data_IF_147368244789
#
_entry.id   IF_147368244789
#
_cell.length_a   1.000
_cell.length_b   1.000
_cell.length_c   1.000
_cell.angle_alpha   90.00
_cell.angle_beta   90.00
_cell.angle_gamma   90.00
#
_symmetry.space_group_name_H-M   'P 1'
#
loop_
_entity.id
_entity.type
_entity.pdbx_description
1 polymer ?
#
# COMPACT_ATOMS: atom_id res chain seq x y z
N UNK A 1 -2.41 -7.20 20.61
CA UNK A 1 -2.85 -8.20 19.08
C UNK A 1 -2.84 -7.16 17.88
N UNK A 2 -1.68 -7.93 16.74
CA UNK A 2 -1.33 -6.78 15.83
C UNK A 2 -2.67 -6.89 15.05
N UNK A 3 -3.47 -5.59 14.70
CA UNK A 3 -4.78 -5.93 13.96
C UNK A 3 -5.17 -5.56 12.82
N UNK A 4 -4.13 -5.12 12.02
CA UNK A 4 -4.32 -4.62 10.91
C UNK A 4 -3.85 -4.98 9.47
N UNK A 5 -4.21 -6.59 9.55
CA UNK A 5 -3.70 -7.33 8.28
C UNK A 5 -5.06 -7.58 7.34
N UNK A 6 -4.52 -7.30 6.05
CA UNK A 6 -5.48 -7.34 4.76
C UNK A 6 -5.66 -9.01 4.70
N UNK A 7 -6.57 -9.39 4.38
CA UNK A 7 -6.70 -10.86 4.65
C UNK A 7 -7.42 -11.13 2.84
N UNK A 8 -7.76 -10.36 2.19
CA UNK A 8 -8.22 -10.96 1.21
C UNK A 8 -7.66 -9.52 -0.04
N UNK A 9 -7.44 -9.76 -1.38
CA UNK A 9 -6.95 -9.33 -2.52
C UNK A 9 -8.03 -7.84 -2.41
N UNK A 10 -9.22 -8.04 -2.75
CA UNK A 10 -10.40 -6.80 -2.25
C UNK A 10 -10.27 -5.74 -1.48
N UNK A 11 -10.36 -6.32 -0.10
CA UNK A 11 -9.63 -5.47 0.62
C UNK A 11 -8.23 -4.59 0.55
N UNK A 12 -7.33 -5.32 -0.12
CA UNK A 12 -5.92 -5.30 -0.31
C UNK A 12 -6.08 -3.80 -1.34
N UNK A 13 -6.47 -4.00 -2.26
CA UNK A 13 -7.06 -3.14 -3.37
C UNK A 13 -7.97 -2.13 -2.94
N UNK A 14 -8.81 -1.79 -2.44
CA UNK A 14 -8.94 -1.10 -1.73
C UNK A 14 -8.71 -0.37 -0.82
N UNK A 15 -8.25 -0.54 -0.21
CA UNK A 15 -7.03 -0.17 0.91
C UNK A 15 -6.16 0.54 0.21
N UNK A 16 -5.56 -0.06 -0.62
CA UNK A 16 -4.01 0.73 -1.58
C UNK A 16 -4.73 2.13 -2.46
N UNK A 17 -5.47 1.63 -3.04
CA UNK A 17 -6.37 2.75 -4.15
C UNK A 17 -7.08 3.76 -3.25
N UNK A 18 -7.36 3.60 -2.15
CA UNK A 18 -8.42 4.44 -1.35
C UNK A 18 -7.56 6.53 -1.21
N UNK A 19 -6.02 6.65 -1.54
CA UNK A 19 -6.17 7.98 -2.07
C UNK A 19 -4.75 8.37 -0.79
N UNK A 20 -4.54 7.52 0.29
CA UNK A 20 -3.29 7.73 1.46
C UNK A 20 -2.94 6.75 2.26
N UNK A 21 -2.57 5.55 1.45
CA UNK A 21 -2.62 4.25 2.04
C UNK A 21 -1.02 4.07 2.58
N UNK A 22 -0.79 3.97 3.25
CA UNK A 22 0.59 3.28 4.08
C UNK A 22 -0.15 1.77 4.29
N UNK A 23 0.99 0.67 3.82
CA UNK A 23 1.36 -0.71 4.00
C UNK A 23 2.66 -1.17 4.08
N UNK A 24 2.50 -1.95 4.61
CA UNK A 24 3.70 -2.88 4.95
C UNK A 24 3.61 -4.20 4.53
N UNK A 25 4.45 -4.78 3.23
CA UNK A 25 4.70 -6.20 2.81
C UNK A 25 5.64 -6.65 3.48
N UNK A 26 5.39 -8.07 3.86
CA UNK A 26 6.30 -8.21 5.00
C UNK A 26 6.02 -10.03 4.55
N UNK A 27 7.14 -10.92 4.13
CA UNK A 27 7.65 -11.90 3.89
C UNK A 27 7.52 -12.93 4.54
N UNK A 28 7.04 -14.36 4.34
CA UNK A 28 6.41 -15.26 4.97
C UNK A 28 7.75 -16.20 5.20
N UNK A 29 8.56 -16.02 4.51
CA UNK A 29 9.43 -16.74 4.28
C UNK A 29 11.03 -16.18 5.09
N UNK A 30 10.92 -15.27 5.01
CA UNK A 30 12.48 -14.53 5.24
C UNK A 30 12.20 -13.43 6.29
N UNK A 31 10.95 -13.15 6.68
CA UNK A 31 10.40 -12.17 7.65
C UNK A 31 10.86 -10.52 7.28
N UNK A 32 11.04 -10.43 6.45
CA UNK A 32 12.06 -9.10 5.75
C UNK A 32 10.20 -8.12 5.41
N UNK A 33 10.39 -7.17 5.67
CA UNK A 33 9.64 -6.33 5.50
C UNK A 33 9.49 -5.02 4.50
N UNK A 34 8.88 -4.56 4.15
CA UNK A 34 8.64 -2.80 3.24
C UNK A 34 7.60 -2.02 3.13
N UNK A 35 7.60 -1.26 3.75
CA UNK A 35 6.81 -0.46 3.69
C UNK A 35 6.68 0.66 2.25
N UNK A 36 5.21 0.46 2.12
CA UNK A 36 4.97 1.14 0.98
C UNK A 36 4.07 2.61 0.93
N UNK A 37 3.77 3.79 0.63
CA UNK A 37 2.44 4.36 0.30
C UNK A 37 2.13 5.19 -0.74
N UNK A 38 1.01 4.66 -1.02
CA UNK A 38 0.53 5.32 -2.40
C UNK A 38 -0.69 6.64 -2.13
N UNK A 39 -0.40 7.60 -2.60
CA UNK A 39 -1.11 8.91 -2.27
C UNK A 39 -1.91 8.86 -3.81
N UNK A 40 -2.98 9.27 -3.73
CA UNK A 40 -3.58 10.12 -4.79
C UNK A 40 -3.98 11.44 -4.88
N UNK A 41 -3.40 12.26 -5.03
CA UNK A 41 -3.52 13.78 -4.76
C UNK A 41 -4.92 14.27 -5.42
N UNK A 42 -5.72 13.93 -6.33
CA UNK A 42 -6.78 14.39 -6.81
C UNK A 42 -7.90 13.75 -7.19
N UNK A 43 -8.50 13.70 -8.13
CA UNK A 43 -9.66 12.44 -8.59
C UNK A 43 -9.19 12.38 -9.58
N UNK A 44 -8.88 13.19 -10.74
CA UNK A 44 -8.08 13.11 -11.78
C UNK A 44 -6.30 12.79 -11.74
N UNK A 45 -5.82 12.65 -10.59
CA UNK A 45 -4.52 12.04 -10.29
C UNK A 45 -4.56 10.53 -10.12
N UNK A 46 -3.33 10.35 -11.19
CA UNK A 46 -2.68 8.93 -10.91
C UNK A 46 -2.53 8.55 -9.48
N UNK A 47 -2.38 7.58 -8.84
CA UNK A 47 -1.69 7.10 -7.63
C UNK A 47 -0.55 7.30 -7.48
N UNK A 48 0.58 7.93 -6.95
CA UNK A 48 1.76 7.81 -6.72
C UNK A 48 2.56 6.79 -5.64
N UNK A 49 3.24 5.79 -5.82
CA UNK A 49 3.43 4.89 -4.88
C UNK A 49 5.08 5.25 -4.79
N UNK A 50 5.42 5.47 -2.83
CA UNK A 50 7.16 5.78 -2.80
C UNK A 50 7.17 4.34 -1.72
N UNK A 51 8.15 3.99 -1.60
CA UNK A 51 8.74 3.16 -0.10
C UNK A 51 9.28 4.26 0.80
N UNK A 52 9.39 3.57 1.83
CA UNK A 52 10.30 3.99 3.29
C UNK A 52 11.29 3.73 3.08
N UNK A 53 12.15 4.46 3.20
CA UNK A 53 13.58 4.29 3.05
C UNK A 53 14.63 4.89 4.01
N UNK A 54 13.87 5.15 5.38
CA UNK A 54 15.12 5.83 5.95
C UNK A 54 14.00 5.29 7.40
N UNK A 55 14.91 6.09 9.23
CA UNK A 55 14.24 5.36 10.15
C UNK A 55 13.14 6.53 10.35
N UNK A 56 12.45 7.18 10.16
CA UNK A 56 11.60 8.51 10.45
C UNK A 56 10.57 7.31 9.66
N UNK A 57 9.88 7.22 10.43
CA UNK A 57 8.56 6.23 9.72
C UNK A 57 7.19 7.31 9.10
N UNK A 58 7.34 8.99 9.08
CA UNK A 58 6.46 10.24 8.33
C UNK A 58 6.91 10.33 7.43
N UNK A 59 8.60 10.75 7.32
CA UNK A 59 9.18 11.54 6.60
C UNK A 59 9.85 11.07 5.54
N UNK A 60 10.49 9.67 5.73
CA UNK A 60 11.79 8.89 4.67
C UNK A 60 10.61 8.48 3.35
N UNK A 61 10.23 9.21 2.93
CA UNK A 61 9.77 8.33 1.82
C UNK A 61 10.20 8.81 0.59
N UNK A 62 10.64 7.87 -0.46
CA UNK A 62 11.37 7.15 -1.76
C UNK A 62 10.68 7.40 -2.66
N UNK A 63 10.14 8.16 -3.58
CA UNK A 63 9.23 8.03 -4.81
C UNK A 63 9.63 6.66 -5.72
N UNK A 64 8.34 5.78 -5.95
CA UNK A 64 8.86 4.79 -6.62
C UNK A 64 8.48 4.31 -7.93
N UNK A 65 7.22 4.90 -7.92
CA UNK A 65 6.37 4.97 -9.38
C UNK A 65 4.87 5.08 -9.59
N UNK A 66 4.08 4.87 -10.36
CA UNK A 66 2.66 5.48 -10.76
C UNK A 66 2.32 4.77 -10.85
N UNK A 67 0.85 4.28 -10.06
CA UNK A 67 -0.37 3.29 -10.76
C UNK A 67 -1.23 4.24 -11.80
N UNK A 68 -1.67 3.73 -12.52
CA UNK A 68 -2.17 4.39 -13.58
C UNK A 68 -3.41 3.91 -13.82
N UNK A 69 -4.64 4.94 -14.06
CA UNK A 69 -6.39 4.54 -13.62
C UNK A 69 -6.60 3.44 -13.02
N UNK A 70 -5.52 3.19 -11.84
CA UNK A 70 -5.52 2.30 -10.49
C UNK A 70 -5.41 0.59 -10.86
N UNK A 71 -5.19 0.64 -11.84
CA UNK A 71 -4.65 -0.60 -12.65
C UNK A 71 -3.01 -0.76 -12.85
N UNK A 72 -2.23 -0.14 -13.52
CA UNK A 72 -1.37 -0.09 -14.27
C UNK A 72 -0.05 0.64 -13.57
N UNK A 73 0.62 -0.49 -13.15
CA UNK A 73 1.86 0.08 -12.04
C UNK A 73 3.31 0.46 -13.19
N UNK A 74 3.78 1.28 -13.30
CA UNK A 74 4.69 1.42 -13.65
C UNK A 74 5.82 2.36 -13.05
N UNK A 75 7.02 1.68 -13.45
CA UNK A 75 8.40 2.28 -12.73
C UNK A 75 8.66 3.78 -12.73
N UNK A 76 9.11 4.83 -11.81
CA UNK A 76 9.08 6.34 -11.87
C UNK A 76 10.38 6.49 -12.51
N UNK A 77 10.37 6.55 -13.75
CA UNK A 77 11.48 7.58 -14.74
C UNK A 77 12.53 8.31 -13.45
N UNK A 78 11.87 9.04 -12.80
CA UNK A 78 12.31 9.83 -11.50
C UNK A 78 12.66 9.17 -10.12
N UNK A 79 12.40 8.14 -10.22
CA UNK A 79 12.89 7.34 -8.61
C UNK A 79 14.74 7.25 -9.05
N UNK A 80 14.76 7.28 -7.63
CA UNK A 80 16.36 7.17 -7.37
C UNK A 80 16.59 5.86 -6.28
N UNK A 81 15.52 5.00 -6.53
CA UNK A 81 15.37 3.44 -5.93
C UNK A 81 15.72 2.80 -7.78
N UNK A 82 16.78 1.99 -8.10
CA UNK A 82 16.68 0.85 -9.04
C UNK A 82 15.50 0.25 -9.48
N UNK A 83 15.57 -0.29 -10.76
CA UNK A 83 14.99 -1.38 -11.07
C UNK A 83 15.04 -2.83 -10.48
N UNK A 84 16.25 -2.89 -10.20
CA UNK A 84 16.63 -4.44 -9.88
C UNK A 84 16.62 -4.16 -8.67
N UNK A 85 16.31 -3.15 -7.73
CA UNK A 85 16.16 -3.08 -6.09
C UNK A 85 15.12 -4.30 -5.65
N UNK A 86 15.62 -4.80 -4.41
CA UNK A 86 14.77 -5.88 -4.00
C UNK A 86 13.52 -4.99 -3.62
N UNK A 87 12.99 -4.08 -3.44
CA UNK A 87 11.98 -3.18 -3.37
C UNK A 87 10.86 -3.27 -4.40
N UNK A 88 11.63 -2.77 -5.22
CA UNK A 88 10.99 -2.55 -6.95
C UNK A 88 10.83 -3.80 -7.24
N UNK A 89 11.17 -4.83 -6.96
CA UNK A 89 10.41 -6.48 -7.42
C UNK A 89 9.72 -6.99 -6.71
N UNK A 90 9.64 -6.57 -5.51
CA UNK A 90 8.54 -7.01 -4.45
C UNK A 90 7.35 -6.03 -4.73
N UNK A 91 7.40 -4.95 -4.57
CA UNK A 91 5.94 -4.03 -5.29
C UNK A 91 5.99 -4.10 -6.80
N UNK A 92 6.12 -4.60 -7.57
CA UNK A 92 6.44 -4.94 -8.85
C UNK A 92 5.18 -6.38 -9.02
N UNK A 93 6.06 -7.36 -8.66
CA UNK A 93 5.34 -8.83 -8.32
C UNK A 93 3.99 -8.42 -7.78
N UNK A 94 3.93 -7.77 -6.34
CA UNK A 94 2.90 -7.62 -5.32
C UNK A 94 1.60 -7.06 -6.40
N UNK A 95 2.20 -5.81 -7.24
CA UNK A 95 0.96 -5.06 -7.85
C UNK A 95 0.64 -5.94 -8.84
N UNK A 96 1.31 -6.29 -9.75
CA UNK A 96 1.04 -7.81 -10.82
C UNK A 96 -0.15 -8.97 -10.49
N UNK A 97 -0.01 -9.16 -8.86
CA UNK A 97 -0.18 -10.22 -8.57
C UNK A 97 -1.86 -10.11 -7.56
N UNK A 98 -1.70 -8.74 -6.93
CA UNK A 98 -2.88 -8.19 -6.57
C UNK A 98 -3.68 -7.18 -8.14
N UNK A 99 -3.91 -7.20 -8.52
CA UNK A 99 -4.36 -6.66 -9.88
C UNK A 99 -5.03 -7.72 -10.97
N UNK A 100 -4.39 -9.07 -10.11
CA UNK A 100 -5.58 -10.56 -10.80
C UNK A 100 -6.38 -10.68 -9.58
N UNK A 101 -6.16 -9.97 -8.31
CA UNK A 101 -7.23 -10.56 -7.27
C UNK A 101 -6.50 -11.95 -6.78
N UNK A 102 -4.96 -11.46 -6.35
CA UNK A 102 -4.21 -12.85 -5.54
C UNK A 102 -3.46 -11.65 -4.42
N UNK A 103 -3.33 -12.08 -3.41
CA UNK A 103 -2.18 -12.19 -2.57
C UNK A 103 -1.38 -13.28 -3.16
N UNK A 104 -0.24 -12.37 -2.86
CA UNK A 104 1.16 -13.40 -3.03
C UNK A 104 1.31 -14.97 -1.94
N UNK A 105 0.93 -16.23 -1.97
CA UNK A 105 1.55 -16.80 -0.60
C UNK A 105 2.27 -16.53 -0.01
N UNK A 106 3.55 -15.76 0.01
CA UNK A 106 4.59 -15.69 0.76
C UNK A 106 4.77 -14.47 1.44
N UNK A 107 3.55 -13.66 0.87
CA UNK A 107 3.50 -12.03 1.58
C UNK A 107 2.01 -12.46 2.55
N UNK A 108 2.20 -11.48 3.36
CA UNK A 108 1.37 -10.83 4.29
C UNK A 108 1.10 -8.92 3.72
N UNK A 109 0.20 -8.52 4.06
CA UNK A 109 -0.36 -7.12 3.77
C UNK A 109 -0.61 -6.44 5.12
N UNK A 110 0.06 -5.62 5.77
CA UNK A 110 -0.51 -5.19 6.64
C UNK A 110 -0.49 -3.22 6.91
N UNK A 111 -1.74 -2.88 7.54
CA UNK A 111 -1.61 -1.46 7.41
C UNK A 111 -1.58 -0.93 8.40
N UNK A 112 -0.90 0.60 8.81
CA UNK A 112 -0.53 1.02 9.84
C UNK A 112 -1.52 1.57 11.72
N UNK A 113 -2.48 0.59 11.11
CA UNK A 113 -3.73 1.00 11.59
C UNK A 113 -4.19 2.63 11.62
N UNK A 114 -4.29 3.51 10.28
CA UNK A 114 -4.92 4.41 9.78
C UNK A 114 -5.48 3.79 8.58
N UNK A 115 -6.72 5.49 8.66
CA UNK A 115 -7.58 5.07 7.16
C UNK A 115 -6.89 5.13 5.86
N UNK A 116 -6.76 4.07 5.02
CA UNK A 116 -6.16 4.42 3.75
C UNK A 116 -6.73 6.09 2.61
N UNK A 117 -7.54 6.43 3.01
CA UNK A 117 -8.17 7.22 2.18
C UNK A 117 -7.78 8.71 3.57
N UNK A 118 -8.47 8.66 4.56
CA UNK A 118 -8.19 10.10 4.81
C UNK A 118 -7.25 10.30 5.86
N UNK A 119 -6.38 8.99 6.33
CA UNK A 119 -5.10 8.92 7.66
C UNK A 119 -5.81 9.33 8.91
N UNK A 120 -6.66 9.49 9.08
CA UNK A 120 -7.34 9.42 10.48
C UNK A 120 -6.77 8.08 11.39
N UNK A 121 -6.72 8.18 12.75
CA UNK A 121 -6.36 6.76 13.53
C UNK A 121 -8.04 5.54 13.64
N UNK A 122 -7.50 4.78 12.87
CA UNK A 122 -8.79 3.60 13.01
C UNK A 122 -8.81 2.91 14.62
N UNK A 123 -9.86 3.35 14.74
CA UNK A 123 -9.90 2.95 16.55
C UNK A 123 -11.30 1.65 16.67
N UNK A 124 -11.86 1.28 15.68
CA UNK A 124 -12.89 0.08 15.82
C UNK A 124 -12.52 -1.17 15.15
N UNK A 125 -13.05 -2.05 15.37
CA UNK A 125 -12.69 -3.52 14.87
C UNK A 125 -12.76 -3.52 13.39
N UNK A 126 -14.04 -2.96 12.99
CA UNK A 126 -14.55 -3.28 11.43
C UNK A 126 -13.75 -2.16 10.46
N UNK A 127 -13.63 -1.31 11.19
CA UNK A 127 -12.45 -0.23 10.19
C UNK A 127 -10.99 -1.05 10.58
N UNK A 128 -10.76 -1.23 11.43
CA UNK A 128 -9.28 -1.74 11.42
C UNK A 128 -9.46 -3.06 10.50
N UNK A 129 -9.89 -4.02 10.65
CA UNK A 129 -10.62 -4.98 9.32
C UNK A 129 -10.07 -4.76 7.83
N UNK A 130 -10.62 -3.68 7.56
CA UNK A 130 -10.28 -3.23 6.02
C UNK A 130 -9.69 -1.74 5.92
N UNK A 131 -8.96 -1.60 6.93
CA UNK A 131 -8.01 -0.20 6.93
C UNK A 131 -9.05 0.81 6.14
N UNK A 132 -9.98 0.71 6.69
CA UNK A 132 -10.90 2.28 6.15
C UNK A 132 -11.74 2.61 7.17
N UNK A 133 -11.82 4.11 7.77
CA UNK A 133 -13.13 4.22 8.92
C UNK A 133 -14.16 4.53 7.91
N UNK A 134 -15.17 4.84 9.25
CA UNK A 134 -16.76 4.86 8.70
C UNK A 134 -17.22 5.88 7.99
N UNK A 135 -16.28 7.11 8.27
CA UNK A 135 -16.94 8.14 7.23
C UNK A 135 -16.53 7.93 5.96
N UNK A 136 -15.72 6.90 5.76
CA UNK A 136 -14.74 6.88 4.66
C UNK A 136 -15.24 5.74 3.29
N UNK A 137 -15.68 4.68 4.18
CA UNK A 137 -15.98 3.45 3.57
C UNK A 137 -17.48 3.61 2.24
N UNK A 138 -18.26 4.69 2.39
CA UNK A 138 -19.45 4.62 1.21
C UNK A 138 -18.34 5.88 0.54
N UNK A 139 -17.17 6.19 0.52
CA UNK A 139 -17.20 7.18 -0.37
C UNK A 139 -15.85 7.29 -1.15
N UNK A 140 -14.96 5.46 -1.29
CA UNK A 140 -14.07 5.03 -1.90
C UNK A 140 -14.37 5.04 -3.29
#
# INVERSE_FOLDING_TARGET
MMSGMLETPEKVLEFALAGNATFTLKSKISGLHMTYRIRKPGDESPHFVALMSGPDNEGSYQYLGTIFSGKVYKHGAKSRISLEAPSEKVFNQFWAAISQNRIPAYLEVWHEGKCGRCGRKLTVPESIATGIGPICDGRI
#
